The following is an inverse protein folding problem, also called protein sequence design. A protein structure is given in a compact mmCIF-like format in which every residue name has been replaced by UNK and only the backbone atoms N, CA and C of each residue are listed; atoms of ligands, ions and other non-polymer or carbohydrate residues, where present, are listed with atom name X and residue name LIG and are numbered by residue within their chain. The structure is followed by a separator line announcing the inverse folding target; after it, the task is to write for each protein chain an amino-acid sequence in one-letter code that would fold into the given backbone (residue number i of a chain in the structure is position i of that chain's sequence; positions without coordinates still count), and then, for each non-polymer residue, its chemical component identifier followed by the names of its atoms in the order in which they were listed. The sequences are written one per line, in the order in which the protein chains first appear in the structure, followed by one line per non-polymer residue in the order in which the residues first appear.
data_IF_506671230953
#
_entry.id   IF_506671230953
#
_cell.length_a   1.000
_cell.length_b   1.000
_cell.length_c   1.000
_cell.angle_alpha   90.00
_cell.angle_beta   90.00
_cell.angle_gamma   90.00
#
_symmetry.space_group_name_H-M   'P 1'
#
loop_
_entity.id
_entity.type
_entity.pdbx_description
1 polymer ?
#
# COMPACT_ATOMS: atom_id res chain seq x y z
N UNK A 1 16.58 -1.69 -19.48
CA UNK A 1 15.76 -1.11 -17.87
C UNK A 1 16.30 -0.02 -17.95
N UNK A 2 15.02 1.01 -18.06
CA UNK A 2 15.38 2.07 -18.16
C UNK A 2 14.97 2.39 -16.64
N UNK A 3 15.85 3.74 -16.62
CA UNK A 3 16.83 3.88 -14.92
C UNK A 3 15.37 4.87 -14.38
N UNK A 4 14.76 3.84 -12.98
CA UNK A 4 13.72 4.88 -12.60
C UNK A 4 14.40 5.68 -11.75
N UNK A 5 13.68 7.37 -11.80
CA UNK A 5 14.39 8.56 -11.12
C UNK A 5 13.90 8.32 -9.98
N UNK A 6 15.11 8.11 -8.86
CA UNK A 6 15.10 8.31 -7.88
C UNK A 6 14.66 9.53 -7.23
N UNK A 7 13.46 8.73 -6.22
CA UNK A 7 12.56 9.52 -5.10
C UNK A 7 13.49 10.10 -4.18
N UNK A 8 13.93 11.63 -4.37
CA UNK A 8 14.36 12.26 -3.04
C UNK A 8 13.49 12.62 -1.45
N UNK A 9 12.23 12.68 -1.94
CA UNK A 9 11.07 13.27 -1.03
C UNK A 9 10.23 12.55 -0.95
N UNK A 10 9.14 12.83 -0.50
CA UNK A 10 7.68 12.35 0.03
C UNK A 10 6.94 13.08 -1.25
N UNK A 11 7.19 14.46 -0.99
CA UNK A 11 6.72 15.34 -1.88
C UNK A 11 6.96 15.18 -3.35
N UNK A 12 8.36 15.01 -3.38
CA UNK A 12 8.35 14.79 -5.10
C UNK A 12 7.65 13.46 -5.50
N UNK A 13 7.69 12.83 -4.75
CA UNK A 13 6.77 11.16 -5.03
C UNK A 13 5.61 11.33 -5.27
N UNK A 14 5.27 12.16 -4.27
CA UNK A 14 3.04 12.01 -5.07
C UNK A 14 2.89 13.12 -5.66
N UNK A 15 3.46 14.35 -5.75
CA UNK A 15 3.06 15.73 -6.70
C UNK A 15 3.90 15.56 -8.32
N UNK A 16 4.95 14.67 -8.25
CA UNK A 16 5.42 14.55 -10.17
C UNK A 16 5.38 13.10 -10.31
N UNK A 17 6.26 12.39 -9.66
CA UNK A 17 6.38 10.98 -9.83
C UNK A 17 5.01 10.14 -9.80
N UNK A 18 4.36 9.79 -8.61
CA UNK A 18 3.18 9.07 -8.76
C UNK A 18 2.14 9.51 -9.75
N UNK A 19 1.95 10.47 -10.24
CA UNK A 19 0.67 11.28 -11.26
C UNK A 19 1.54 10.50 -12.71
N UNK A 20 2.69 10.83 -12.78
CA UNK A 20 3.24 11.07 -13.90
C UNK A 20 3.40 9.26 -14.65
N UNK A 21 3.93 8.26 -13.42
CA UNK A 21 3.48 6.87 -13.66
C UNK A 21 2.30 6.80 -13.96
N UNK A 22 0.90 7.00 -12.97
CA UNK A 22 0.09 6.93 -13.65
C UNK A 22 -0.34 7.40 -14.72
N UNK A 23 -0.34 8.16 -15.31
CA UNK A 23 -0.94 8.70 -16.94
C UNK A 23 -0.20 8.22 -18.18
N UNK A 24 1.40 7.30 -17.28
CA UNK A 24 2.15 5.92 -18.58
C UNK A 24 1.35 4.86 -18.46
N UNK A 25 0.36 4.21 -17.61
CA UNK A 25 -0.24 3.40 -17.53
C UNK A 25 -1.36 3.38 -18.28
N UNK A 26 -1.92 1.84 -18.79
CA UNK A 26 -3.28 1.78 -19.30
C UNK A 26 -4.28 1.15 -17.81
N UNK A 27 -4.95 2.27 -18.36
CA UNK A 27 -6.09 1.84 -16.66
C UNK A 27 -6.83 0.93 -16.88
N UNK A 28 -7.28 0.33 -18.24
CA UNK A 28 -8.78 0.37 -18.99
C UNK A 28 -9.82 0.80 -18.94
N UNK A 29 -10.82 0.68 -19.58
CA UNK A 29 -12.14 1.72 -19.98
C UNK A 29 -12.85 1.22 -18.94
N UNK A 30 -13.34 1.84 -17.61
CA UNK A 30 -13.60 1.60 -16.26
C UNK A 30 -12.85 1.48 -15.23
N UNK A 31 -11.52 1.89 -15.11
CA UNK A 31 -10.97 1.65 -13.71
C UNK A 31 -11.65 2.40 -12.36
N UNK A 32 -11.53 1.28 -11.16
CA UNK A 32 -12.24 1.56 -10.44
C UNK A 32 -11.78 2.72 -9.07
N UNK A 33 -12.82 3.95 -8.87
CA UNK A 33 -12.85 4.52 -7.89
C UNK A 33 -12.49 4.78 -6.86
N UNK A 34 -11.43 5.60 -6.73
CA UNK A 34 -10.57 4.94 -5.27
C UNK A 34 -10.12 6.39 -3.94
N UNK A 35 -10.25 6.46 -3.33
CA UNK A 35 -10.04 7.59 -2.44
C UNK A 35 -8.96 7.15 -1.05
N UNK A 36 -7.25 7.11 -0.99
CA UNK A 36 -6.86 7.22 -0.94
C UNK A 36 -5.98 8.39 0.01
N UNK A 37 -5.77 8.60 1.52
CA UNK A 37 -5.33 9.28 1.98
C UNK A 37 -3.60 8.81 2.61
N UNK A 38 -2.83 9.44 2.61
CA UNK A 38 -1.12 9.16 3.10
C UNK A 38 -0.98 10.46 3.85
N UNK A 39 -0.54 9.44 4.73
CA UNK A 39 0.19 10.45 6.39
C UNK A 39 1.50 10.17 6.73
N UNK A 40 2.28 10.66 6.34
CA UNK A 40 3.78 10.68 6.09
C UNK A 40 4.17 11.07 7.58
N UNK A 41 5.25 10.29 7.69
CA UNK A 41 5.64 10.89 9.25
C UNK A 41 6.97 10.87 9.18
N UNK A 42 7.49 12.07 10.12
CA UNK A 42 9.02 12.02 9.69
C UNK A 42 10.08 13.04 9.33
N UNK A 43 10.95 13.57 8.94
CA UNK A 43 11.51 14.34 8.40
C UNK A 43 11.06 14.30 6.64
N UNK A 44 10.37 15.44 6.25
CA UNK A 44 9.78 16.15 4.95
C UNK A 44 8.69 15.19 4.85
N UNK A 45 8.28 14.75 5.93
CA UNK A 45 6.71 14.39 5.98
C UNK A 45 5.75 15.19 5.43
N UNK A 46 4.04 14.75 5.86
CA UNK A 46 3.45 15.17 5.17
C UNK A 46 1.85 14.69 4.92
N UNK A 47 1.17 15.45 4.68
CA UNK A 47 -0.42 14.43 4.31
C UNK A 47 -0.65 14.46 2.68
N UNK A 48 -0.91 13.66 2.41
CA UNK A 48 -1.57 13.55 1.06
C UNK A 48 -2.63 13.15 0.48
N UNK A 49 -3.38 13.73 -0.27
CA UNK A 49 -4.71 12.79 -0.75
C UNK A 49 -5.00 12.54 -2.19
N UNK A 50 -5.14 11.08 -2.46
CA UNK A 50 -4.98 10.74 -3.71
C UNK A 50 -6.23 9.59 -4.73
N UNK A 51 -7.09 10.47 -5.22
CA UNK A 51 -8.19 10.46 -5.66
C UNK A 51 -7.88 9.75 -6.75
N UNK A 52 -8.91 8.57 -7.35
CA UNK A 52 -8.32 8.06 -8.46
C UNK A 52 -10.35 7.67 -9.03
N UNK A 53 -10.48 8.36 -10.48
CA UNK A 53 -12.27 8.44 -10.51
C UNK A 53 -11.68 8.39 -12.42
N UNK A 54 -12.70 8.04 -12.81
CA UNK A 54 -12.70 7.80 -14.82
C UNK A 54 -11.47 7.56 -15.31
N UNK A 55 -10.64 6.81 -14.71
CA UNK A 55 -9.05 6.20 -15.07
C UNK A 55 -8.32 7.86 -15.37
N UNK A 56 -8.83 8.83 -14.37
CA UNK A 56 -7.50 9.98 -13.73
C UNK A 56 -7.26 10.21 -12.25
N UNK A 57 -6.08 9.89 -12.11
CA UNK A 57 -6.02 10.35 -10.66
C UNK A 57 -5.15 11.76 -10.46
N UNK A 58 -5.38 12.27 -9.14
CA UNK A 58 -5.93 13.30 -8.81
C UNK A 58 -4.94 13.29 -7.40
N UNK A 59 -3.68 14.13 -7.11
CA UNK A 59 -2.90 14.12 -5.82
C UNK A 59 -3.36 15.72 -5.50
N UNK A 60 -3.98 15.55 -4.13
CA UNK A 60 -3.74 17.11 -3.38
C UNK A 60 -2.98 16.86 -1.91
N UNK A 61 -2.39 18.11 -1.46
CA UNK A 61 -1.39 17.83 -0.44
C UNK A 61 -2.58 18.14 0.95
N UNK A 62 -2.81 17.59 1.51
CA UNK A 62 -3.24 18.15 3.02
C UNK A 62 -3.97 17.06 3.10
N UNK A 63 -5.00 17.33 4.18
CA UNK A 63 -6.03 16.01 4.62
C UNK A 63 -6.89 15.83 3.84
N UNK A 64 -7.14 14.61 3.91
CA UNK A 64 -8.51 14.18 2.73
C UNK A 64 -9.54 15.06 3.10
N UNK A 65 -10.22 15.85 2.02
CA UNK A 65 -11.86 16.48 2.34
C UNK A 65 -12.85 15.59 2.45
N UNK A 66 -12.87 14.27 2.18
CA UNK A 66 -13.95 13.15 2.47
C UNK A 66 -13.20 11.82 2.99
N UNK A 67 -14.17 11.20 3.93
CA UNK A 67 -13.40 10.09 4.37
C UNK A 67 -12.69 8.92 3.25
N UNK A 68 -11.79 8.91 3.41
CA UNK A 68 -10.85 7.66 2.25
C UNK A 68 -10.67 6.77 2.56
N UNK A 69 -11.05 5.73 1.48
CA UNK A 69 -11.67 4.20 1.50
C UNK A 69 -9.79 3.80 2.38
N UNK A 70 -9.10 3.94 1.79
CA UNK A 70 -7.62 3.45 2.99
C UNK A 70 -7.34 4.84 3.18
N UNK A 71 -6.61 4.73 4.53
CA UNK A 71 -5.48 5.47 4.67
C UNK A 71 -4.29 5.15 5.37
N UNK A 72 -3.61 5.26 4.83
CA UNK A 72 -1.98 4.80 5.06
C UNK A 72 -0.96 5.73 5.65
N UNK A 73 -0.49 4.95 6.63
CA UNK A 73 0.19 5.71 7.76
C UNK A 73 1.45 5.15 7.76
N UNK A 74 2.88 5.97 7.61
CA UNK A 74 4.34 5.17 7.39
C UNK A 74 5.36 6.00 7.84
N UNK A 75 6.15 6.07 7.60
CA UNK A 75 7.46 6.98 7.94
C UNK A 75 7.82 7.57 6.48
N UNK A 76 8.51 8.96 6.16
CA UNK A 76 9.05 9.55 5.19
C UNK A 76 10.55 8.31 4.82
N UNK A 77 11.54 8.02 5.99
CA UNK A 77 12.36 6.90 5.83
C UNK A 77 11.90 5.68 4.89
N UNK A 78 10.20 5.04 5.58
CA UNK A 78 10.28 3.79 5.43
C UNK A 78 9.95 4.03 3.51
N UNK A 79 8.80 5.21 3.51
CA UNK A 79 8.11 5.48 2.01
C UNK A 79 9.63 5.50 1.05
N UNK A 80 10.20 6.09 1.25
CA UNK A 80 11.00 6.73 0.55
C UNK A 80 11.93 5.17 -0.06
N UNK A 81 12.52 3.90 0.75
CA UNK A 81 13.02 2.88 0.94
C UNK A 81 11.99 2.27 -0.28
N UNK A 82 10.66 2.36 0.23
CA UNK A 82 9.81 1.28 -0.52
C UNK A 82 10.22 1.76 -1.91
N UNK A 83 10.29 3.21 -2.11
CA UNK A 83 9.80 3.02 -3.43
C UNK A 83 10.90 3.19 -4.27
N UNK A 84 11.96 3.06 -3.63
CA UNK A 84 13.28 3.40 -4.23
C UNK A 84 14.24 2.01 -4.44
N UNK A 85 13.61 0.65 -3.72
CA UNK A 85 13.86 -0.33 -4.08
C UNK A 85 13.40 -1.23 -5.07
N UNK A 86 14.98 -1.06 -5.64
CA UNK A 86 14.90 -1.76 -6.99
C UNK A 86 14.07 -3.17 -7.23
N UNK A 87 13.53 -3.84 -6.17
CA UNK A 87 13.21 -5.13 -6.40
C UNK A 87 11.51 -4.87 -6.40
N UNK A 88 10.90 -4.03 -6.71
CA UNK A 88 9.26 -3.53 -7.29
C UNK A 88 8.76 -4.10 -6.14
N UNK A 89 8.29 -4.85 -5.08
CA UNK A 89 7.81 -5.45 -4.10
C UNK A 89 7.08 -4.25 -3.59
N UNK A 90 7.43 -3.42 -3.17
CA UNK A 90 6.67 -2.36 -2.27
C UNK A 90 6.06 -1.27 -3.25
N UNK A 91 6.17 -0.86 -4.59
CA UNK A 91 5.16 -0.07 -5.25
C UNK A 91 3.86 -0.31 -4.97
N UNK A 92 3.82 -2.05 -4.91
CA UNK A 92 2.30 -2.22 -4.92
C UNK A 92 1.45 -2.30 -3.82
N UNK A 93 2.56 -2.12 -2.49
CA UNK A 93 2.17 -2.00 -0.87
C UNK A 93 1.31 -0.26 -0.78
N UNK A 94 2.33 0.38 -1.59
CA UNK A 94 2.29 2.20 -1.82
C UNK A 94 1.20 2.43 -2.13
N UNK A 95 0.51 1.56 -3.59
CA UNK A 95 -0.57 2.15 -4.05
C UNK A 95 -1.22 0.77 -4.56
N UNK A 96 -2.31 0.29 -4.37
CA UNK A 96 -2.90 -0.45 -4.62
C UNK A 96 -3.86 -0.72 -5.63
N UNK A 97 -3.60 0.24 -6.23
CA UNK A 97 -4.55 0.52 -7.37
C UNK A 97 -4.11 0.16 -8.85
N UNK A 98 -2.40 -0.33 -8.80
CA UNK A 98 -1.59 -0.44 -9.54
C UNK A 98 -0.88 -1.93 -9.87
N UNK A 99 -1.98 -2.85 -10.10
CA UNK A 99 -1.26 -3.93 -11.21
C UNK A 99 -1.89 -4.69 -11.58
N UNK A 100 -2.18 -4.92 -13.19
CA UNK A 100 -2.70 -4.97 -13.96
C UNK A 100 -3.95 -6.89 -13.96
N UNK A 101 -4.99 -5.79 -13.70
CA UNK A 101 -5.92 -6.94 -13.52
C UNK A 101 -5.75 -7.36 -11.97
N UNK A 102 -5.27 -7.06 -10.95
CA UNK A 102 -4.78 -7.40 -9.96
C UNK A 102 -4.87 -6.46 -9.04
N UNK A 103 -6.21 -5.70 -8.84
CA UNK A 103 -6.16 -4.26 -8.37
C UNK A 103 -7.13 -4.85 -7.05
N UNK A 104 -6.69 -3.77 -5.59
CA UNK A 104 -7.79 -3.58 -4.41
C UNK A 104 -9.56 -4.08 -5.41
N UNK A 105 -9.86 -4.85 -5.04
CA UNK A 105 -11.64 -4.57 -5.32
C UNK A 105 -12.09 -4.04 -4.24
N UNK A 106 -12.62 -2.46 -5.23
CA UNK A 106 -13.16 -1.26 -4.64
C UNK A 106 -14.07 -1.62 -4.14
N UNK A 107 -15.37 -2.01 -4.27
CA UNK A 107 -16.45 -2.66 -3.60
C UNK A 107 -16.34 -3.38 -2.33
N UNK A 108 -15.37 -4.18 -2.46
CA UNK A 108 -15.08 -5.17 -1.10
C UNK A 108 -14.15 -4.38 -0.44
N UNK A 109 -12.88 -3.67 -0.65
CA UNK A 109 -12.60 -2.24 -0.09
C UNK A 109 -13.37 -1.61 0.98
N UNK A 110 -14.61 -0.98 0.43
CA UNK A 110 -15.35 0.16 0.81
C UNK A 110 -15.86 -0.96 2.30
N UNK A 111 -16.86 -2.21 1.96
CA UNK A 111 -17.38 -2.57 3.11
C UNK A 111 -16.45 -2.95 4.23
N UNK A 112 -14.84 -3.05 4.46
CA UNK A 112 -14.09 -3.04 5.30
C UNK A 112 -13.64 -2.01 6.45
N UNK A 113 -13.99 -2.31 7.59
CA UNK A 113 -13.69 -1.78 8.97
C UNK A 113 -12.49 -2.27 9.75
N UNK A 114 -11.42 -1.65 10.06
CA UNK A 114 -10.34 -1.63 10.64
C UNK A 114 -9.20 -1.70 10.39
N UNK A 115 -8.49 -1.40 11.01
CA UNK A 115 -6.86 -1.40 10.79
C UNK A 115 -5.95 -2.48 10.97
N UNK A 116 -5.07 -2.46 9.85
CA UNK A 116 -3.93 -3.53 9.42
C UNK A 116 -2.71 -2.34 9.62
N UNK A 117 -1.61 -3.58 10.74
CA UNK A 117 -0.27 -3.20 10.66
C UNK A 117 0.53 -4.01 9.68
N UNK A 118 1.53 -3.67 9.01
CA UNK A 118 2.15 -4.36 8.38
C UNK A 118 3.80 -4.68 8.92
N UNK A 119 4.25 -5.21 9.11
CA UNK A 119 5.75 -5.13 9.94
C UNK A 119 6.60 -5.79 8.88
N UNK A 120 7.11 -5.33 7.80
CA UNK A 120 8.24 -5.92 6.85
C UNK A 120 9.67 -6.04 7.59
N UNK A 121 9.88 -7.21 8.20
CA UNK A 121 11.26 -7.27 8.45
C UNK A 121 12.71 -7.51 7.71
N UNK A 122 13.46 -6.58 7.80
CA UNK A 122 14.85 -6.77 7.00
C UNK A 122 15.87 -7.21 7.90
N UNK A 123 16.77 -8.27 6.84
CA UNK A 123 18.29 -8.44 7.75
C UNK A 123 19.28 -7.63 8.08
N UNK A 124 19.19 -5.88 7.74
CA UNK A 124 19.54 -4.87 8.11
C UNK A 124 19.25 -3.62 7.86
N UNK A 125 18.14 -3.89 9.47
CA UNK A 125 17.95 -2.27 9.54
C UNK A 125 16.66 -2.43 10.35
N UNK A 126 15.92 -1.36 10.47
CA UNK A 126 14.40 -1.80 11.79
C UNK A 126 13.72 -2.21 10.33
N UNK A 127 12.51 -2.75 10.92
CA UNK A 127 11.80 -3.10 10.44
C UNK A 127 10.32 -1.94 9.57
N UNK A 128 10.12 -2.00 8.51
CA UNK A 128 9.15 -0.86 7.54
C UNK A 128 8.05 -1.46 7.83
N UNK A 129 7.30 -0.08 8.78
CA UNK A 129 6.04 0.03 9.40
C UNK A 129 4.85 0.75 8.62
N UNK A 130 4.24 -0.30 8.09
CA UNK A 130 2.90 0.59 7.65
C UNK A 130 1.54 0.35 8.50
N UNK A 131 0.77 0.88 8.80
CA UNK A 131 -0.50 0.84 9.09
C UNK A 131 -1.77 1.43 7.88
N UNK A 132 -2.43 0.47 7.90
CA UNK A 132 -3.93 0.87 6.85
C UNK A 132 -5.21 0.76 7.97
N UNK A 133 -5.57 2.13 7.64
CA UNK A 133 -6.57 2.24 8.28
C UNK A 133 -7.88 2.36 7.41
N UNK A 134 -8.77 1.14 7.49
CA UNK A 134 -10.00 1.11 6.28
C UNK A 134 -11.03 1.83 6.95
N UNK A 135 -11.74 2.91 5.84
CA UNK A 135 -12.81 3.76 6.06
C UNK A 135 -12.58 4.17 7.37
N UNK A 136 -11.89 4.87 7.98
CA UNK A 136 -11.39 5.63 9.16
C UNK A 136 -11.72 4.51 10.60
N UNK A 137 -11.99 3.13 10.57
CA UNK A 137 -12.08 2.49 11.61
C UNK A 137 -10.84 2.32 12.66
N UNK A 138 -10.78 2.44 13.11
CA UNK A 138 -9.61 1.83 14.64
C UNK A 138 -9.96 0.17 14.82
N UNK A 139 -11.19 -0.15 15.36
CA UNK A 139 -11.18 -1.77 15.07
C UNK A 139 -11.71 -2.11 14.27
N UNK A 140 -11.84 -3.42 13.95
CA UNK A 140 -11.17 -4.42 14.51
C UNK A 140 -9.17 -3.79 13.83
N UNK A 141 -8.71 -4.53 14.90
CA UNK A 141 -7.23 -4.06 14.43
C UNK A 141 -6.36 -5.93 14.16
N UNK A 142 -5.85 -5.58 13.04
CA UNK A 142 -4.94 -6.70 13.04
C UNK A 142 -3.64 -6.41 12.84
N UNK A 143 -2.07 -7.25 13.21
CA UNK A 143 -0.76 -6.72 12.90
C UNK A 143 -0.18 -8.30 12.03
N UNK A 144 0.29 -7.67 10.97
CA UNK A 144 1.05 -8.86 10.14
C UNK A 144 2.72 -8.83 10.34
N UNK A 145 3.38 -9.85 10.17
CA UNK A 145 5.24 -9.41 10.36
C UNK A 145 5.27 -10.64 9.34
N UNK A 146 6.00 -10.33 8.44
CA UNK A 146 6.32 -10.86 7.47
C UNK A 146 8.39 -10.14 6.94
N UNK A 147 9.29 -11.21 6.84
CA UNK A 147 10.54 -11.02 5.72
C UNK A 147 10.03 -10.57 4.78
N UNK A 148 10.51 -9.46 4.69
CA UNK A 148 10.16 -8.32 2.91
C UNK A 148 11.14 -9.25 1.99
N UNK A 149 11.69 -9.87 2.10
CA UNK A 149 12.46 -11.32 1.24
C UNK A 149 11.06 -11.98 0.69
N UNK A 150 10.36 -12.49 1.50
CA UNK A 150 9.15 -13.29 1.48
C UNK A 150 7.73 -12.39 1.19
N UNK A 151 7.75 -11.23 1.40
CA UNK A 151 6.74 -10.92 0.56
C UNK A 151 6.76 -10.42 -0.65
N UNK A 152 7.98 -9.91 -1.09
CA UNK A 152 8.38 -9.81 -2.63
C UNK A 152 8.43 -11.30 -3.26
N UNK A 153 8.73 -12.42 -2.94
CA UNK A 153 8.88 -13.32 -3.26
C UNK A 153 7.30 -14.28 -3.30
N UNK A 154 5.93 -13.29 -2.56
CA UNK A 154 4.41 -13.86 -2.74
C UNK A 154 4.36 -12.68 -3.61
N UNK A 155 4.69 -11.51 -3.31
CA UNK A 155 3.98 -10.53 -4.95
C UNK A 155 4.55 -11.07 -6.57
N UNK A 156 5.78 -11.56 -6.13
CA UNK A 156 6.26 -12.21 -7.50
C UNK A 156 5.55 -13.94 -8.10
N UNK A 157 4.43 -13.97 -7.16
CA UNK A 157 3.82 -15.83 -7.22
C UNK A 157 5.14 -16.77 -7.05
N UNK A 158 6.32 -16.18 -6.78
CA UNK A 158 7.05 -17.39 -6.09
C UNK A 158 7.15 -18.17 -4.92
N UNK A 159 5.99 -17.79 -3.80
CA UNK A 159 5.47 -18.02 -2.92
C UNK A 159 3.97 -18.03 -2.61
N UNK A 160 3.15 -18.84 -2.48
CA UNK A 160 2.01 -18.63 -1.58
C UNK A 160 1.69 -18.14 -0.27
N UNK A 161 0.77 -17.70 -0.29
CA UNK A 161 0.64 -16.58 1.26
C UNK A 161 0.15 -17.58 2.24
N UNK A 162 -0.84 -18.64 1.71
CA UNK A 162 -1.24 -19.85 2.52
C UNK A 162 -0.35 -20.37 3.30
N UNK A 163 0.52 -21.06 1.90
CA UNK A 163 1.85 -21.59 2.69
C UNK A 163 3.02 -20.82 3.13
N UNK A 164 3.24 -19.71 3.61
CA UNK A 164 3.64 -18.84 3.97
C UNK A 164 3.29 -18.82 5.50
N UNK A 165 2.22 -18.82 5.78
CA UNK A 165 1.17 -18.55 6.55
C UNK A 165 1.36 -19.85 7.48
N UNK A 166 1.23 -21.50 6.90
CA UNK A 166 1.62 -22.50 7.73
C UNK A 166 2.63 -22.61 8.03
N UNK A 167 3.93 -21.94 7.02
CA UNK A 167 5.51 -22.53 7.69
C UNK A 167 5.71 -21.42 8.46
N UNK A 168 4.67 -20.60 9.13
CA UNK A 168 5.34 -19.62 10.24
C UNK A 168 6.16 -18.38 9.62
N UNK A 169 5.94 -17.92 8.29
CA UNK A 169 6.96 -16.66 7.90
C UNK A 169 6.10 -15.94 7.81
N UNK A 170 4.62 -15.86 8.18
CA UNK A 170 3.70 -14.88 8.21
C UNK A 170 3.36 -15.10 9.67
N UNK A 171 3.45 -14.46 10.64
CA UNK A 171 2.75 -14.39 11.86
C UNK A 171 1.69 -13.31 12.05
N UNK A 172 0.74 -13.33 12.23
CA UNK A 172 -0.39 -12.87 12.59
C UNK A 172 -0.84 -12.30 14.42
N UNK A 173 -0.90 -11.28 14.47
CA UNK A 173 -1.65 -10.87 16.18
C UNK A 173 -2.98 -10.21 16.03
N UNK A 174 -3.97 -10.32 16.02
CA UNK A 174 -5.30 -9.96 16.66
C UNK A 174 -6.82 -10.61 15.92
N UNK A 175 -6.87 -10.07 15.01
CA UNK A 175 -8.67 -10.43 14.37
C UNK A 175 -8.39 -11.27 12.75
N UNK A 176 -8.16 -12.43 12.93
CA UNK A 176 -7.59 -13.58 11.71
C UNK A 176 -9.05 -12.98 11.39
N UNK A 177 -10.25 -13.00 11.09
CA UNK A 177 -11.46 -12.63 10.28
C UNK A 177 -11.27 -11.06 9.39
N UNK A 178 -10.77 -10.37 10.16
CA UNK A 178 -10.06 -9.33 9.70
C UNK A 178 -9.36 -9.15 8.28
N UNK A 179 -8.45 -9.82 8.98
CA UNK A 179 -7.20 -10.64 7.82
C UNK A 179 -7.82 -10.89 6.92
N UNK A 180 -8.44 -11.88 6.80
CA UNK A 180 -9.23 -12.57 5.75
C UNK A 180 -10.26 -11.63 4.75
N UNK A 181 -10.76 -11.27 5.35
CA UNK A 181 -11.36 -9.82 4.41
C UNK A 181 -10.79 -9.17 4.04
N UNK A 182 -9.51 -8.45 4.51
CA UNK A 182 -8.36 -7.55 3.89
C UNK A 182 -8.13 -8.49 2.76
N UNK A 183 -7.36 -9.53 2.59
CA UNK A 183 -6.51 -10.51 1.96
C UNK A 183 -7.59 -10.80 0.75
N UNK A 184 -9.08 -10.89 0.80
CA UNK A 184 -10.41 -11.11 -0.46
C UNK A 184 -10.28 -9.52 -1.23
N UNK A 185 -10.33 -8.82 -0.20
CA UNK A 185 -10.60 -7.27 -1.38
C UNK A 185 -9.08 -7.35 -2.05
N UNK A 186 -8.04 -7.67 -1.69
CA UNK A 186 -6.81 -6.97 -1.92
C UNK A 186 -6.38 -8.33 -3.39
N UNK A 187 -7.41 -9.28 -3.13
CA UNK A 187 -7.14 -10.24 -4.46
C UNK A 187 -5.97 -10.97 -3.79
N UNK A 188 -5.46 -11.14 -2.88
CA UNK A 188 -4.39 -11.75 -2.10
C UNK A 188 -4.35 -12.67 -1.22
#
# INVERSE_FOLDING_TARGET
MADQPVVNSPKDFFEKILPEGFATQDHGAGGENASLHYVITGDGGGEWHVKVADGKMTVTAGAAPEPALVTFKLSSKDLLDAVNSRNGAVPGLVLPVQQQGKGCNSAAARSLKGTMVLHLTRPDGDPLEMEMCFNGAAAPKTEMTVALADRIAMDEGRMNGQEAFMTGKIKVQGDMGFLMQVAMATGR
#
